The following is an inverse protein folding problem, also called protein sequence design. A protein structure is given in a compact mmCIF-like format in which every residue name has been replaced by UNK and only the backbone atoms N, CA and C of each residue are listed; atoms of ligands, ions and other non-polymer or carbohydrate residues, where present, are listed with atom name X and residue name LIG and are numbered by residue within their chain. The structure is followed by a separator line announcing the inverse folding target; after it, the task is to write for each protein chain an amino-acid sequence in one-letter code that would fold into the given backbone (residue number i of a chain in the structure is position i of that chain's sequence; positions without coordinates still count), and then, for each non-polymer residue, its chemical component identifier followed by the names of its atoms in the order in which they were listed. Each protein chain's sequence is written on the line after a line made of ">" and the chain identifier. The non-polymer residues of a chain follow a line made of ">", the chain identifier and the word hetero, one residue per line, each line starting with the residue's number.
data_IF_466441822899
#
_entry.id   IF_466441822899
#
_cell.length_a   1.000
_cell.length_b   1.000
_cell.length_c   1.000
_cell.angle_alpha   90.00
_cell.angle_beta   90.00
_cell.angle_gamma   90.00
#
_symmetry.space_group_name_H-M   'P 1'
#
loop_
_entity.id
_entity.type
_entity.pdbx_description
1 polymer ?
#
# COMPACT_ATOMS: atom_id res chain seq x y z
N UNK A 1 -18.86 -9.37 11.67
CA UNK A 1 -18.01 -8.24 11.04
C UNK A 1 -18.14 -8.38 9.33
N UNK A 2 -18.50 -7.34 8.47
CA UNK A 2 -18.38 -7.41 7.22
C UNK A 2 -16.91 -7.09 7.06
N UNK A 3 -16.68 -7.81 5.46
CA UNK A 3 -15.16 -8.38 4.58
C UNK A 3 -15.48 -7.50 2.98
N UNK A 4 -14.20 -7.07 2.77
CA UNK A 4 -14.49 -7.06 1.37
C UNK A 4 -12.43 -7.17 0.90
N UNK A 5 -12.40 -7.42 -0.11
CA UNK A 5 -10.91 -7.67 -0.44
C UNK A 5 -10.85 -6.72 -1.64
N UNK A 6 -9.83 -5.57 -1.90
CA UNK A 6 -9.64 -4.47 -2.47
C UNK A 6 -8.46 -4.87 -3.18
N UNK A 7 -8.52 -4.40 -4.23
CA UNK A 7 -6.62 -4.31 -5.11
C UNK A 7 -6.68 -3.46 -5.84
N UNK A 8 -5.20 -2.52 -5.40
CA UNK A 8 -4.95 -1.39 -6.47
C UNK A 8 -4.14 -1.38 -7.07
N UNK A 9 -3.62 -0.97 -8.07
CA UNK A 9 -2.40 -1.43 -8.56
C UNK A 9 -1.90 -0.23 -9.92
N UNK A 10 -0.38 0.13 -9.51
CA UNK A 10 0.18 1.33 -10.07
C UNK A 10 0.92 0.63 -10.82
N UNK A 11 1.58 1.30 -12.51
CA UNK A 11 2.39 0.58 -13.14
C UNK A 11 3.59 1.34 -12.89
N UNK A 12 4.73 0.93 -13.10
CA UNK A 12 6.14 1.49 -12.59
C UNK A 12 6.51 2.46 -13.71
N UNK A 13 6.89 3.34 -13.75
CA UNK A 13 7.69 4.08 -14.89
C UNK A 13 8.99 3.24 -15.36
N UNK A 14 8.78 3.21 -16.52
CA UNK A 14 10.18 2.41 -17.11
C UNK A 14 11.46 2.88 -16.81
N UNK A 15 11.67 4.02 -16.24
CA UNK A 15 12.93 5.00 -15.85
C UNK A 15 12.98 3.97 -14.08
N UNK A 16 12.24 3.12 -13.61
CA UNK A 16 12.52 2.93 -12.37
C UNK A 16 12.45 1.01 -12.44
N UNK A 17 13.45 0.72 -11.88
CA UNK A 17 13.99 -0.67 -11.61
C UNK A 17 12.62 -1.49 -10.89
N UNK A 18 12.36 -3.02 -10.92
CA UNK A 18 11.18 -3.43 -10.23
C UNK A 18 12.62 -3.46 -9.21
N UNK A 19 13.46 -4.02 -9.08
CA UNK A 19 14.05 -4.28 -8.22
C UNK A 19 14.82 -2.79 -6.80
N UNK A 20 14.58 -1.91 -7.72
CA UNK A 20 14.70 -0.42 -6.66
C UNK A 20 14.06 -0.30 -6.08
N UNK A 21 12.56 -0.71 -6.40
CA UNK A 21 11.38 -0.47 -5.45
C UNK A 21 11.54 -1.58 -4.57
N UNK A 22 11.58 -3.01 -4.77
CA UNK A 22 12.15 -4.33 -3.69
C UNK A 22 12.98 -3.30 -2.62
N UNK A 23 14.07 -2.87 -2.85
CA UNK A 23 15.59 -2.74 -2.44
C UNK A 23 14.86 -1.34 -1.53
N UNK A 24 14.28 -0.61 -1.67
CA UNK A 24 13.91 0.57 -0.82
C UNK A 24 13.01 0.28 -0.24
N UNK A 25 11.70 -0.88 -0.79
CA UNK A 25 11.00 -0.87 0.60
C UNK A 25 11.05 -2.02 1.58
N UNK A 26 12.48 -2.52 1.28
CA UNK A 26 13.16 -3.59 2.14
C UNK A 26 14.30 -2.90 2.98
N UNK A 27 14.67 -1.53 2.71
CA UNK A 27 15.37 -0.87 3.64
C UNK A 27 14.56 -0.21 4.52
N UNK A 28 13.39 0.47 4.26
CA UNK A 28 12.60 0.88 4.79
C UNK A 28 10.83 0.57 4.47
N UNK A 29 10.20 1.12 5.78
CA UNK A 29 8.69 0.49 4.97
C UNK A 29 7.93 1.99 4.89
N UNK A 30 8.99 3.03 5.73
CA UNK A 30 8.33 4.53 5.29
C UNK A 30 8.07 4.84 4.02
N UNK A 31 8.24 4.64 2.78
CA UNK A 31 7.69 4.95 1.49
C UNK A 31 6.69 4.10 1.11
N UNK A 32 5.87 3.37 1.93
CA UNK A 32 4.39 2.54 2.16
C UNK A 32 3.18 3.86 2.94
N UNK A 33 4.27 4.62 4.01
CA UNK A 33 3.32 5.62 5.26
C UNK A 33 3.16 7.21 5.26
N UNK A 34 4.64 7.54 4.33
CA UNK A 34 4.79 8.87 4.02
C UNK A 34 4.16 9.55 2.76
N UNK A 35 3.67 8.75 1.71
CA UNK A 35 2.38 9.35 0.90
C UNK A 35 1.11 9.15 0.77
N UNK A 36 0.73 8.79 2.92
CA UNK A 36 -0.52 8.48 3.05
C UNK A 36 -0.88 10.22 2.80
N UNK A 37 -2.61 10.33 2.10
CA UNK A 37 -2.72 11.83 2.72
C UNK A 37 -3.16 12.68 3.36
N UNK A 38 -3.65 11.18 4.59
CA UNK A 38 -4.25 11.57 5.87
C UNK A 38 -3.19 11.86 6.97
N UNK A 39 -1.71 11.03 6.56
CA UNK A 39 -1.00 11.69 7.43
C UNK A 39 -1.00 12.52 8.44
N UNK A 40 -0.48 12.48 9.54
CA UNK A 40 -0.07 13.44 10.68
C UNK A 40 1.34 13.33 10.86
N UNK A 41 1.91 12.25 11.54
CA UNK A 41 2.82 11.78 11.96
C UNK A 41 3.07 10.66 11.53
N UNK A 42 4.05 9.69 11.60
CA UNK A 42 4.45 8.46 11.85
C UNK A 42 5.66 8.28 12.76
N UNK A 43 5.46 7.00 14.01
CA UNK A 43 6.79 7.04 14.72
C UNK A 43 7.24 5.08 14.79
N UNK A 44 8.38 5.11 14.65
CA UNK A 44 8.63 3.36 14.60
C UNK A 44 8.48 3.05 16.28
N UNK A 45 7.98 1.99 16.76
CA UNK A 45 7.70 1.60 18.18
C UNK A 45 8.41 -0.25 18.09
N UNK A 46 8.12 -0.29 19.43
CA UNK A 46 8.33 -1.87 19.37
C UNK A 46 7.43 -2.36 19.10
N UNK A 47 7.92 -3.56 18.37
CA UNK A 47 6.88 -4.66 17.87
C UNK A 47 6.82 -5.74 19.21
N UNK A 48 5.76 -5.64 19.53
CA UNK A 48 5.05 -6.68 20.37
C UNK A 48 4.72 -8.24 19.64
N UNK A 49 5.54 -8.84 20.49
CA UNK A 49 5.32 -11.30 19.56
C UNK A 49 4.10 -11.35 19.64
N UNK A 50 2.89 -10.97 21.20
CA UNK A 50 1.53 -10.84 20.38
C UNK A 50 0.88 -10.22 19.71
N UNK A 51 1.34 -9.20 18.76
CA UNK A 51 1.23 -8.57 17.53
C UNK A 51 1.24 -9.92 16.49
N UNK A 52 1.97 -10.52 16.36
CA UNK A 52 2.42 -11.40 15.34
C UNK A 52 2.89 -13.30 15.45
N UNK A 53 2.82 -13.69 16.36
CA UNK A 53 2.97 -15.15 17.13
C UNK A 53 1.68 -15.58 16.52
N UNK A 54 0.55 -15.33 16.66
CA UNK A 54 -0.81 -15.90 15.97
C UNK A 54 -1.57 -15.32 14.99
N UNK A 55 -1.06 -14.31 14.17
CA UNK A 55 -1.42 -13.92 13.31
C UNK A 55 -0.62 -14.82 12.02
N UNK A 56 -1.79 -15.34 10.83
CA UNK A 56 -1.25 -16.25 10.02
C UNK A 56 -0.65 -15.48 8.42
N UNK A 57 -1.00 -14.34 9.14
CA UNK A 57 -0.45 -13.26 7.76
C UNK A 57 0.71 -13.27 7.71
N UNK A 58 1.01 -12.95 8.90
CA UNK A 58 2.78 -13.05 9.09
C UNK A 58 3.34 -14.37 8.84
N UNK A 59 3.97 -14.70 7.65
CA UNK A 59 4.62 -15.87 7.30
C UNK A 59 6.15 -16.20 7.67
N UNK A 60 6.47 -17.56 7.22
CA UNK A 60 8.36 -17.73 8.06
C UNK A 60 8.76 -17.58 6.58
N UNK A 61 8.35 -16.90 5.45
CA UNK A 61 8.95 -16.58 4.04
C UNK A 61 9.39 -15.10 4.00
N UNK A 62 9.45 -14.25 5.18
CA UNK A 62 9.20 -12.99 5.42
C UNK A 62 10.85 -12.75 6.51
N UNK A 63 11.55 -11.55 5.85
CA UNK A 63 12.73 -11.31 6.12
C UNK A 63 12.76 -10.30 7.84
N UNK A 64 12.40 -9.63 7.23
CA UNK A 64 12.15 -8.27 8.61
C UNK A 64 10.84 -7.88 9.05
N UNK A 65 10.29 -7.83 10.50
CA UNK A 65 9.80 -7.29 10.84
C UNK A 65 9.67 -5.91 11.32
N UNK A 66 9.14 -5.08 11.10
CA UNK A 66 8.78 -3.64 11.90
C UNK A 66 7.37 -3.15 12.39
N UNK A 67 7.18 -2.35 13.54
CA UNK A 67 6.41 -1.49 13.62
C UNK A 67 6.14 -0.42 14.10
N UNK A 68 5.38 0.24 13.21
CA UNK A 68 4.80 1.49 13.31
C UNK A 68 3.59 2.14 14.11
N UNK A 69 3.44 3.25 14.64
CA UNK A 69 2.59 3.77 15.36
C UNK A 69 1.96 5.03 14.10
N UNK A 70 0.88 5.32 13.45
CA UNK A 70 0.67 5.88 11.93
C UNK A 70 -0.43 6.70 12.84
N UNK A 71 -0.51 8.21 12.52
CA UNK A 71 -1.30 8.57 13.08
C UNK A 71 -1.82 9.80 12.20
N UNK A 72 -3.12 9.38 11.58
CA UNK A 72 -4.04 10.12 10.85
C UNK A 72 -4.88 10.93 11.42
N UNK A 73 -5.16 11.87 10.10
CA UNK A 73 -6.52 12.46 10.37
C UNK A 73 -7.67 12.36 9.09
N UNK A 74 -8.42 11.37 9.93
CA UNK A 74 -9.39 10.46 8.73
C UNK A 74 -10.79 11.59 9.40
N UNK A 75 -11.65 11.39 8.01
CA UNK A 75 -12.88 12.25 8.02
C UNK A 75 -13.57 10.84 8.45
N UNK A 76 -14.27 11.12 9.92
CA UNK A 76 -15.17 10.33 10.87
C UNK A 76 -16.46 9.63 10.04
N UNK A 77 -16.80 11.34 9.50
CA UNK A 77 -18.52 11.00 9.14
C UNK A 77 -18.24 11.84 7.58
N UNK A 78 -19.17 11.60 6.87
CA UNK A 78 -19.70 12.19 5.30
C UNK A 78 -20.07 13.77 5.67
N UNK A 79 -19.28 14.48 6.73
CA UNK A 79 -19.46 16.03 6.99
C UNK A 79 -18.59 16.49 6.97
N UNK A 80 -18.14 17.62 6.27
CA UNK A 80 -17.39 18.80 5.95
C UNK A 80 -16.83 19.15 7.47
N UNK A 81 -15.61 19.39 7.37
CA UNK A 81 -14.71 19.67 8.50
C UNK A 81 -14.78 18.62 9.84
N UNK A 82 -15.56 17.47 9.87
CA UNK A 82 -15.71 16.87 11.07
C UNK A 82 -14.73 15.45 10.67
N UNK A 83 -13.09 16.16 11.39
CA UNK A 83 -12.07 14.98 11.14
C UNK A 83 -12.08 14.60 12.72
N UNK A 84 -11.08 13.31 13.26
CA UNK A 84 -10.31 12.88 14.02
C UNK A 84 -9.16 12.24 13.70
N UNK A 85 -7.97 12.71 14.62
CA UNK A 85 -6.55 11.91 14.28
C UNK A 85 -7.06 10.95 15.05
N UNK A 86 -6.75 9.90 14.45
CA UNK A 86 -6.82 8.34 14.70
C UNK A 86 -5.03 7.88 14.81
N UNK A 87 -5.02 6.91 15.78
CA UNK A 87 -3.69 6.24 16.64
C UNK A 87 -3.93 4.52 15.06
N UNK A 88 -2.98 4.45 14.69
CA UNK A 88 -3.23 3.28 13.59
C UNK A 88 -1.83 2.57 13.98
N UNK A 89 -1.86 1.24 15.05
CA UNK A 89 -0.80 0.46 14.87
C UNK A 89 -0.71 -0.10 13.31
N UNK A 90 0.79 0.03 13.01
CA UNK A 90 0.79 -0.98 11.99
C UNK A 90 1.70 -1.85 12.17
N UNK A 91 1.47 -3.21 11.54
CA UNK A 91 2.89 -3.88 11.59
C UNK A 91 3.24 -4.59 10.05
N UNK A 92 4.51 -4.30 9.49
CA UNK A 92 5.33 -4.86 8.46
C UNK A 92 6.10 -5.80 8.46
N UNK A 93 5.81 -6.42 7.33
CA UNK A 93 7.08 -7.58 7.33
C UNK A 93 7.09 -7.72 5.85
N UNK A 94 9.17 -7.70 5.41
CA UNK A 94 8.94 -7.95 4.13
C UNK A 94 8.90 -9.36 3.49
N UNK A 95 9.03 -9.47 2.26
CA UNK A 95 9.23 -11.05 1.76
C UNK A 95 9.84 -10.44 0.34
N UNK A 96 10.10 -11.85 -0.30
CA UNK A 96 10.86 -11.49 -1.34
C UNK A 96 10.60 -10.67 -2.68
N UNK A 97 9.10 -10.22 -2.57
CA UNK A 97 9.10 -9.94 -3.80
C UNK A 97 8.10 -8.74 -3.25
N UNK A 98 7.93 -8.29 -2.00
CA UNK A 98 7.25 -6.86 -1.76
C UNK A 98 7.12 -6.99 0.10
N UNK A 99 6.23 -6.72 0.76
CA UNK A 99 6.15 -5.83 1.78
C UNK A 99 4.14 -6.20 1.90
N UNK A 100 4.19 -7.26 3.12
CA UNK A 100 3.08 -7.67 3.86
C UNK A 100 2.57 -6.38 5.27
N UNK A 101 1.75 -5.91 5.63
CA UNK A 101 1.40 -4.73 6.84
C UNK A 101 -0.35 -5.11 7.08
N UNK A 102 0.03 -5.17 8.37
CA UNK A 102 -1.42 -5.33 9.23
C UNK A 102 -1.56 -4.39 10.07
N UNK A 103 -2.58 -3.73 9.90
CA UNK A 103 -3.00 -2.22 10.55
C UNK A 103 -4.41 -2.70 11.26
N UNK A 104 -4.70 -2.20 12.47
CA UNK A 104 -5.90 -2.49 13.85
C UNK A 104 -6.48 -0.81 13.81
N UNK A 105 -7.54 -0.23 13.50
CA UNK A 105 -7.49 1.14 13.92
C UNK A 105 -9.21 0.80 14.13
N UNK A 106 -9.84 1.79 15.54
CA UNK A 106 -11.26 2.01 15.60
C UNK A 106 -12.42 0.75 14.93
N UNK A 107 -12.12 -0.57 15.36
CA UNK A 107 -12.97 -1.41 14.79
C UNK A 107 -12.97 -1.70 13.10
N UNK A 108 -11.77 -1.52 12.33
CA UNK A 108 -11.44 -1.60 11.29
C UNK A 108 -10.29 -2.55 11.53
N UNK A 109 -10.05 -3.53 10.61
CA UNK A 109 -8.81 -4.29 10.42
C UNK A 109 -8.43 -4.37 9.01
N UNK A 110 -7.04 -4.25 8.66
CA UNK A 110 -7.10 -4.63 7.40
C UNK A 110 -5.77 -5.38 7.24
N UNK A 111 -5.23 -6.32 5.92
CA UNK A 111 -4.27 -7.11 5.77
C UNK A 111 -4.03 -6.77 4.44
N UNK A 112 -2.86 -5.56 4.38
CA UNK A 112 -1.93 -5.36 2.83
C UNK A 112 -1.31 -5.77 2.04
N UNK A 113 -1.07 -6.58 1.27
CA UNK A 113 0.05 -7.61 0.91
C UNK A 113 0.09 -6.30 -0.42
N UNK A 114 1.28 -5.94 -0.48
CA UNK A 114 2.62 -5.27 -1.47
C UNK A 114 2.85 -5.68 -2.73
N UNK A 115 2.75 -5.91 -3.59
CA UNK A 115 4.15 -6.82 -4.33
C UNK A 115 4.70 -6.17 -5.67
N UNK A 116 6.09 -6.12 -5.83
CA UNK A 116 6.33 -5.73 -7.28
C UNK A 116 5.96 -6.87 -8.09
N UNK A 117 5.42 -6.83 -9.30
CA UNK A 117 5.09 -8.25 -9.99
C UNK A 117 5.24 -7.42 -11.04
N UNK A 118 5.27 -8.68 -12.59
CA UNK A 118 4.70 -8.15 -14.00
C UNK A 118 3.43 -7.45 -14.30
N UNK A 119 3.22 -6.61 -15.06
CA UNK A 119 1.88 -6.20 -15.75
C UNK A 119 0.89 -7.47 -16.26
N UNK A 120 -0.03 -7.85 -15.32
CA UNK A 120 -0.66 -8.50 -15.58
C UNK A 120 -1.24 -8.61 -17.30
N UNK A 121 -1.36 -9.53 -18.43
CA UNK A 121 -2.31 -9.47 -19.62
C UNK A 121 -3.66 -9.11 -19.93
N UNK A 122 -4.09 -9.70 -18.54
CA UNK A 122 -5.62 -9.85 -18.50
C UNK A 122 -6.04 -8.23 -18.36
N UNK A 123 -5.09 -7.28 -18.35
CA UNK A 123 -5.53 -5.75 -17.81
C UNK A 123 -5.85 -5.06 -18.68
N UNK A 124 -5.79 -5.71 -19.62
CA UNK A 124 -5.16 -4.77 -21.55
C UNK A 124 -6.43 -4.42 -22.44
N UNK A 125 -7.25 -2.94 -22.27
CA UNK A 125 -7.99 -2.89 -23.30
C UNK A 125 -7.05 -1.60 -23.57
N UNK A 126 -6.09 -1.45 -24.69
CA UNK A 126 -5.55 -0.59 -25.34
C UNK A 126 -4.34 -0.58 -26.00
N UNK A 127 -4.73 -1.26 -27.42
CA UNK A 127 -3.80 -0.89 -28.61
C UNK A 127 -2.71 0.11 -28.78
N UNK A 128 -1.76 -0.68 -29.12
CA UNK A 128 -0.67 0.55 -29.52
C UNK A 128 0.73 0.22 -28.59
N UNK A 129 0.85 -0.78 -30.22
CA UNK A 129 2.80 -1.62 -30.26
C UNK A 129 4.01 0.06 -30.09
N UNK A 130 4.97 -0.71 -30.15
CA UNK A 130 6.25 0.22 -30.20
C UNK A 130 7.40 0.17 -29.54
N UNK A 131 7.58 -0.43 -29.20
CA UNK A 131 9.86 -0.35 -28.39
C UNK A 131 9.89 -0.68 -27.46
N UNK A 132 11.34 -2.04 -27.76
CA UNK A 132 12.05 -2.50 -26.65
C UNK A 132 10.97 -3.28 -25.73
N UNK A 133 11.40 -4.49 -25.58
CA UNK A 133 10.87 -5.85 -24.92
C UNK A 133 11.86 -5.44 -23.47
N UNK A 134 11.31 -4.49 -22.77
CA UNK A 134 11.19 -4.73 -21.85
C UNK A 134 9.70 -5.13 -20.74
N UNK A 135 9.81 -6.07 -20.06
CA UNK A 135 9.21 -6.56 -19.05
C UNK A 135 7.93 -5.68 -18.28
N UNK A 136 6.62 -4.76 -18.21
CA UNK A 136 6.55 -3.99 -17.78
C UNK A 136 6.27 -4.37 -16.44
N UNK A 137 5.91 -3.71 -15.66
CA UNK A 137 6.02 -4.17 -14.34
C UNK A 137 4.64 -2.96 -13.15
N UNK A 138 4.67 -3.42 -12.18
CA UNK A 138 3.55 -2.92 -11.45
C UNK A 138 3.33 -3.20 -10.11
N UNK A 139 3.20 -1.95 -9.21
CA UNK A 139 3.07 -2.27 -7.93
C UNK A 139 1.91 -2.17 -7.37
N UNK A 140 1.66 -3.53 -6.91
CA UNK A 140 -0.19 -3.56 -6.65
C UNK A 140 -0.06 -4.45 -5.49
N UNK A 141 -0.74 -3.82 -4.42
CA UNK A 141 -1.98 -3.90 -3.33
C UNK A 141 -3.09 -4.88 -3.08
N UNK A 142 -2.76 -5.79 -2.74
CA UNK A 142 -4.30 -6.84 -2.10
C UNK A 142 -4.17 -6.37 -1.18
N UNK A 143 -5.75 -5.92 -0.69
CA UNK A 143 -5.86 -5.35 1.24
C UNK A 143 -7.26 -6.63 1.19
N UNK A 144 -7.58 -6.94 2.14
CA UNK A 144 -8.08 -7.74 3.09
C UNK A 144 -8.52 -6.81 4.11
N UNK A 145 -9.89 -5.96 3.85
CA UNK A 145 -10.38 -5.11 4.77
C UNK A 145 -11.42 -6.02 5.67
N UNK A 146 -11.36 -5.53 7.08
CA UNK A 146 -12.88 -5.88 7.93
C UNK A 146 -13.15 -5.40 8.80
N UNK A 147 -14.95 -4.79 8.85
CA UNK A 147 -14.90 -3.56 9.41
C UNK A 147 -16.64 -3.86 9.85
N UNK A 148 -17.05 -2.93 10.61
CA UNK A 148 -18.50 -2.83 10.87
C UNK A 148 -19.29 -2.44 9.08
N UNK A 149 -20.26 -3.52 8.92
CA UNK A 149 -21.27 -3.30 7.92
C UNK A 149 -21.91 -2.05 8.07
N UNK A 150 -22.11 -1.24 8.74
CA UNK A 150 -22.65 0.00 8.45
C UNK A 150 -21.92 0.94 8.10
N UNK A 151 -20.85 0.80 8.24
CA UNK A 151 -19.48 2.25 7.49
C UNK A 151 -18.66 1.60 6.21
N UNK A 152 -19.01 0.26 6.13
CA UNK A 152 -18.38 -0.68 4.68
C UNK A 152 -18.19 0.18 3.58
N UNK A 153 -18.83 1.05 2.69
CA UNK A 153 -19.18 1.80 1.89
C UNK A 153 -18.02 2.76 2.05
N UNK A 154 -18.50 3.37 3.43
CA UNK A 154 -17.28 4.36 3.67
C UNK A 154 -16.01 4.44 3.69
N UNK A 155 -15.66 3.16 4.60
CA UNK A 155 -14.34 3.04 4.52
C UNK A 155 -13.73 2.43 3.07
N UNK A 156 -14.58 1.75 2.14
CA UNK A 156 -13.98 1.43 1.06
C UNK A 156 -13.51 2.23 -0.08
N UNK A 157 -14.56 3.21 0.33
CA UNK A 157 -13.91 4.77 -0.77
C UNK A 157 -13.04 5.33 -0.85
N UNK A 158 -12.46 5.24 1.05
CA UNK A 158 -11.86 6.36 1.75
C UNK A 158 -10.84 5.42 1.08
N UNK A 159 -10.45 4.21 1.78
CA UNK A 159 -9.34 3.16 1.12
C UNK A 159 -8.88 2.87 -0.51
N UNK A 160 -10.05 3.09 -1.13
CA UNK A 160 -9.60 3.20 -2.29
C UNK A 160 -8.67 4.38 -2.26
N UNK A 161 -9.44 5.66 -2.25
CA UNK A 161 -8.83 7.20 -2.83
C UNK A 161 -7.29 7.60 -1.97
N UNK A 162 -7.14 6.80 -0.87
CA UNK A 162 -5.82 6.96 0.20
C UNK A 162 -4.79 6.35 -0.97
N UNK A 163 -5.16 4.39 -0.78
CA UNK A 163 -4.44 3.64 -1.57
C UNK A 163 -3.88 3.79 -2.91
N UNK A 164 -4.82 4.33 -3.35
CA UNK A 164 -4.34 5.33 -5.06
C UNK A 164 -3.23 6.09 -4.70
N UNK A 165 -3.27 7.17 -3.71
CA UNK A 165 -1.91 7.72 -3.78
C UNK A 165 -0.96 7.37 -2.96
N UNK A 166 -1.10 6.39 -2.30
CA UNK A 166 0.34 5.74 -1.56
C UNK A 166 0.82 4.57 -2.53
N UNK A 167 0.45 4.35 -3.22
CA UNK A 167 1.27 3.45 -3.98
C UNK A 167 2.07 4.53 -5.08
N UNK A 168 0.79 5.89 -5.64
CA UNK A 168 1.56 6.47 -7.05
C UNK A 168 3.18 7.37 -5.72
N UNK A 169 3.10 7.54 -4.77
CA UNK A 169 3.49 8.34 -4.42
C UNK A 169 4.88 7.63 -3.56
N UNK A 170 4.55 6.18 -3.07
CA UNK A 170 5.49 5.13 -2.97
C UNK A 170 6.48 5.12 -4.35
N UNK A 171 6.27 4.93 -5.59
CA UNK A 171 6.63 5.03 -6.66
C UNK A 171 7.52 6.22 -7.00
N UNK A 172 6.75 7.39 -6.53
CA UNK A 172 7.68 8.74 -6.82
C UNK A 172 8.55 9.05 -5.84
N UNK A 173 8.54 8.90 -4.52
CA UNK A 173 9.64 8.59 -3.68
C UNK A 173 10.72 7.54 -3.76
N UNK A 174 10.68 6.54 -4.25
CA UNK A 174 11.71 5.77 -4.39
C UNK A 174 12.14 6.05 -6.14
N UNK A 175 11.56 6.56 -6.51
CA UNK A 175 12.65 7.44 -8.11
C UNK A 175 13.62 8.34 -7.31
N UNK A 176 12.66 9.24 -6.85
CA UNK A 176 13.10 10.72 -6.46
C UNK A 176 14.61 9.92 -5.26
N UNK A 177 14.22 9.12 -4.27
CA UNK A 177 15.86 8.61 -3.48
C UNK A 177 16.89 8.16 -4.13
N UNK A 178 16.43 7.21 -5.73
CA UNK A 178 17.70 6.77 -6.85
C UNK A 178 18.06 7.65 -7.87
N UNK A 179 17.55 9.13 -7.70
CA UNK A 179 18.06 10.21 -8.93
C UNK A 179 17.38 10.01 -9.94
N UNK A 180 16.25 8.86 -10.40
CA UNK A 180 15.43 8.35 -11.63
C UNK A 180 14.71 9.71 -11.61
N UNK A 181 14.71 9.81 -13.25
CA UNK A 181 13.50 10.70 -13.21
C UNK A 181 12.17 10.24 -13.28
N UNK A 182 11.29 10.70 -12.59
CA UNK A 182 9.99 10.49 -12.02
C UNK A 182 9.40 10.80 -13.43
N UNK A 183 9.24 10.07 -14.43
CA UNK A 183 8.56 9.44 -15.40
C UNK A 183 7.45 9.71 -15.00
N UNK A 184 6.29 10.16 -15.60
CA UNK A 184 4.68 10.05 -15.42
C UNK A 184 4.44 8.39 -15.78
N UNK A 185 4.97 7.22 -15.37
CA UNK A 185 4.23 5.84 -15.28
C UNK A 185 3.00 5.93 -15.86
N UNK A 186 2.81 5.82 -17.33
CA UNK A 186 2.07 6.54 -17.76
C UNK A 186 0.60 5.79 -18.13
N UNK A 187 0.09 4.69 -16.86
CA UNK A 187 -0.67 4.10 -16.70
C UNK A 187 -2.35 4.64 -15.69
N UNK A 188 -3.44 4.45 -15.77
CA UNK A 188 -4.30 4.37 -14.43
C UNK A 188 -3.72 3.58 -13.53
N UNK A 189 -4.06 4.50 -12.46
CA UNK A 189 -4.09 2.95 -10.80
C UNK A 189 -5.27 2.22 -11.62
N UNK A 190 -5.50 1.01 -11.65
CA UNK A 190 -6.43 0.53 -11.77
C UNK A 190 -6.44 -0.13 -10.05
N UNK A 191 -8.14 -0.48 -9.98
CA UNK A 191 -8.66 -0.65 -8.90
C UNK A 191 -9.86 -1.86 -8.91
N UNK A 192 -9.88 -2.62 -8.34
CA UNK A 192 -11.01 -4.17 -8.25
C UNK A 192 -11.32 -4.08 -6.70
N UNK A 193 -12.76 -4.17 -6.46
CA UNK A 193 -13.18 -4.85 -5.35
C UNK A 193 -14.38 -5.88 -5.18
#
# INVERSE_FOLDING_TARGET
>A
MARMTITVAAPLPPSVPPQAVIDALHASYEPLIRPHPFLRRFERRRLSVSEVVDDPFFEADGAKLEAYEVVERVPILPVPGFHKDIVIPAVFQSFARGVRCRADTSGVRIWSVYEVRPLSAASGTGVGAGGADGEAWELLETAKVECNALVKPFVQKNFITAHRDILKGTIAEIATMQGLPNGSGSGPVRVTT
#
